data_IF_162440203913
#
_entry.id   IF_162440203913
#
_cell.length_a   1.000
_cell.length_b   1.000
_cell.length_c   1.000
_cell.angle_alpha   90.00
_cell.angle_beta   90.00
_cell.angle_gamma   90.00
#
_symmetry.space_group_name_H-M   'P 1'
#
loop_
_entity.id
_entity.type
_entity.pdbx_description
1 polymer ?
#
# COMPACT_ATOMS: atom_id res chain seq x y z
N UNK A 1 -4.49 57.37 61.26
CA UNK A 1 -3.83 56.86 59.87
C UNK A 1 -3.10 55.94 60.16
N UNK A 2 -3.34 54.73 59.23
CA UNK A 2 -2.71 53.68 59.03
C UNK A 2 -2.19 52.77 60.02
N UNK A 3 -2.35 51.37 60.30
CA UNK A 3 -2.67 50.04 60.78
C UNK A 3 -1.16 49.32 61.44
N UNK A 4 -1.16 49.14 62.90
CA UNK A 4 -0.34 48.26 63.69
C UNK A 4 -1.32 46.76 63.86
N UNK A 5 -0.54 45.80 63.53
CA UNK A 5 -0.83 44.46 64.52
C UNK A 5 -1.07 43.10 63.73
N UNK A 6 0.44 42.64 64.64
CA UNK A 6 0.85 41.29 64.79
C UNK A 6 -0.01 40.85 65.82
N UNK A 7 -0.75 39.75 65.69
CA UNK A 7 -0.55 38.36 66.88
C UNK A 7 -1.12 37.51 66.59
N UNK A 8 -1.46 36.36 67.45
CA UNK A 8 -1.37 34.79 66.95
C UNK A 8 -2.33 34.51 68.31
N UNK A 9 -2.71 33.10 67.83
CA UNK A 9 -2.92 31.91 68.20
C UNK A 9 -4.61 31.62 68.74
N UNK A 10 -4.51 30.03 67.85
CA UNK A 10 -4.86 28.65 68.56
C UNK A 10 -6.53 28.77 69.76
N UNK A 11 -7.49 27.78 68.98
CA UNK A 11 -7.58 26.38 70.31
C UNK A 11 -8.53 26.25 69.53
N UNK A 12 -9.00 24.75 70.02
CA UNK A 12 -9.20 23.16 69.10
C UNK A 12 -10.33 22.92 69.75
N UNK A 13 -11.33 22.12 68.55
CA UNK A 13 -12.38 21.36 69.32
C UNK A 13 -12.79 19.80 68.39
N UNK A 14 -12.16 18.92 68.70
CA UNK A 14 -12.38 17.40 68.18
C UNK A 14 -13.72 16.79 67.65
N UNK A 15 -13.47 15.72 66.99
CA UNK A 15 -14.74 14.89 66.95
C UNK A 15 -13.90 13.80 66.02
N UNK A 16 -14.22 12.72 66.61
CA UNK A 16 -13.99 11.00 65.84
C UNK A 16 -14.91 10.43 65.65
N UNK A 17 -15.15 9.55 64.67
CA UNK A 17 -16.34 8.47 64.51
C UNK A 17 -15.09 7.75 63.13
N UNK A 18 -15.08 6.55 63.19
CA UNK A 18 -14.72 4.75 62.57
C UNK A 18 -14.55 4.77 61.28
N UNK A 19 -14.32 3.45 60.79
CA UNK A 19 -13.85 3.01 60.13
C UNK A 19 -14.74 2.44 58.90
N UNK A 20 -14.12 2.32 57.35
CA UNK A 20 -15.04 1.53 56.65
C UNK A 20 -14.18 1.22 55.20
N UNK A 21 -13.76 -0.07 55.47
CA UNK A 21 -12.57 -0.62 53.77
C UNK A 21 -13.15 -0.56 52.81
N UNK A 22 -12.65 -0.30 51.54
CA UNK A 22 -13.14 -0.52 49.73
C UNK A 22 -11.75 0.03 49.24
N UNK A 23 -11.11 -0.86 48.52
CA UNK A 23 -10.04 -0.47 47.59
C UNK A 23 -10.70 -0.07 46.25
N UNK A 24 -10.00 0.88 45.47
CA UNK A 24 -10.12 1.62 44.21
C UNK A 24 -8.70 1.07 43.42
N UNK A 25 -8.97 -0.38 42.73
CA UNK A 25 -8.14 -0.86 42.07
C UNK A 25 -8.22 -0.30 40.54
N UNK A 26 -7.83 0.81 39.65
CA UNK A 26 -7.56 0.77 38.44
C UNK A 26 -8.19 1.69 38.13
N UNK A 27 -7.61 2.46 37.29
CA UNK A 27 -7.56 3.21 36.19
C UNK A 27 -6.79 3.76 35.41
N UNK A 28 -5.72 2.74 34.81
CA UNK A 28 -4.60 2.41 34.11
C UNK A 28 -4.87 3.18 33.00
N UNK A 29 -5.47 4.54 32.82
CA UNK A 29 -5.41 5.56 31.50
C UNK A 29 -4.72 5.50 30.36
N UNK A 30 -4.35 4.40 29.96
CA UNK A 30 -3.30 4.02 29.34
C UNK A 30 -3.84 4.69 27.42
N UNK A 31 -3.45 5.46 26.91
CA UNK A 31 -4.15 5.67 25.43
C UNK A 31 -4.75 4.72 24.53
N UNK A 32 -5.48 4.39 24.72
CA UNK A 32 -6.03 3.02 24.01
C UNK A 32 -5.74 3.59 22.36
N UNK A 33 -4.52 2.53 21.65
CA UNK A 33 -4.24 2.90 20.51
C UNK A 33 -5.51 2.70 19.78
N UNK A 34 -6.11 3.18 19.26
CA UNK A 34 -7.36 3.00 18.23
C UNK A 34 -6.89 2.11 17.18
N UNK A 35 -6.95 1.11 17.09
CA UNK A 35 -6.66 0.18 15.83
C UNK A 35 -7.45 0.70 14.93
N UNK A 36 -6.57 1.34 13.76
CA UNK A 36 -6.83 2.20 12.35
C UNK A 36 -7.48 1.36 11.97
N UNK A 37 -9.17 0.62 11.72
CA UNK A 37 -9.42 0.16 10.80
C UNK A 37 -8.83 0.17 9.49
N UNK A 38 -8.12 -1.05 8.42
CA UNK A 38 -8.05 -0.97 6.83
C UNK A 38 -8.91 -0.35 6.49
N UNK A 39 -10.00 -0.08 6.73
CA UNK A 39 -11.19 0.62 5.80
C UNK A 39 -11.09 2.05 6.30
N UNK A 40 -10.57 2.37 6.84
CA UNK A 40 -9.96 4.17 7.57
C UNK A 40 -9.40 4.71 7.12
N UNK A 41 -7.77 3.60 6.60
CA UNK A 41 -6.71 4.23 5.65
C UNK A 41 -7.21 3.98 4.01
N UNK A 42 -8.22 3.74 4.07
CA UNK A 42 -8.34 3.54 2.48
C UNK A 42 -9.51 3.99 1.59
N UNK A 43 -10.04 5.05 2.95
CA UNK A 43 -11.81 5.22 2.62
C UNK A 43 -11.63 6.16 1.49
N UNK A 44 -10.51 7.12 0.99
CA UNK A 44 -10.55 7.78 0.22
C UNK A 44 -10.18 6.57 -1.26
N UNK A 45 -10.29 5.79 -1.38
CA UNK A 45 -9.61 4.93 -2.57
C UNK A 45 -10.70 4.33 -3.35
N UNK A 46 -10.73 3.84 -4.61
CA UNK A 46 -11.85 3.54 -5.42
C UNK A 46 -11.09 2.11 -6.34
N UNK A 47 -12.42 1.59 -7.20
CA UNK A 47 -11.73 0.46 -7.68
C UNK A 47 -11.73 0.68 -9.26
N UNK A 48 -11.86 2.07 -9.76
CA UNK A 48 -11.72 2.51 -11.09
C UNK A 48 -10.45 2.69 -11.76
N UNK A 49 -10.49 2.70 -12.87
CA UNK A 49 -9.03 2.65 -13.88
C UNK A 49 -8.17 4.02 -13.37
N UNK A 50 -6.83 3.69 -12.68
CA UNK A 50 -6.01 5.14 -12.90
C UNK A 50 -5.10 4.71 -13.96
N UNK A 51 -5.22 5.99 -14.47
CA UNK A 51 -4.11 6.44 -15.82
C UNK A 51 -3.11 7.26 -15.65
N UNK A 52 -1.98 7.27 -15.77
CA UNK A 52 -1.10 8.61 -16.52
C UNK A 52 -0.29 8.56 -17.95
N UNK A 53 -0.56 9.84 -18.89
CA UNK A 53 -0.27 9.61 -20.02
C UNK A 53 1.24 10.30 -19.94
N UNK A 54 1.99 9.78 -19.76
CA UNK A 54 3.81 10.44 -20.07
C UNK A 54 4.54 8.92 -20.65
N UNK A 55 5.83 9.69 -21.08
CA UNK A 55 6.40 8.11 -21.77
C UNK A 55 7.27 8.79 -20.87
N UNK A 56 8.04 7.26 -20.53
CA UNK A 56 9.38 6.96 -19.52
C UNK A 56 10.29 6.38 -20.14
N UNK A 57 11.39 6.49 -20.75
CA UNK A 57 12.40 6.03 -21.77
C UNK A 57 13.65 5.54 -20.51
N UNK A 58 12.92 4.97 -19.23
CA UNK A 58 13.82 4.34 -18.56
C UNK A 58 13.17 2.93 -18.91
N UNK A 59 13.91 1.82 -18.26
CA UNK A 59 13.83 0.70 -18.15
C UNK A 59 12.77 0.01 -16.49
N UNK A 60 11.91 -1.04 -16.53
CA UNK A 60 11.95 -1.75 -15.66
C UNK A 60 13.30 -2.02 -14.96
N UNK A 61 13.66 -2.56 -13.78
CA UNK A 61 14.60 -2.97 -13.40
C UNK A 61 14.14 -4.51 -12.20
N UNK A 62 12.97 -3.96 -11.63
CA UNK A 62 12.74 -4.52 -10.65
C UNK A 62 11.23 -4.17 -10.01
N UNK A 63 10.60 -5.57 -9.83
CA UNK A 63 9.41 -5.52 -9.49
C UNK A 63 9.61 -5.87 -7.67
N UNK A 64 8.47 -5.40 -7.21
CA UNK A 64 8.94 -5.95 -5.49
C UNK A 64 7.34 -5.92 -4.79
N UNK A 65 7.12 -6.29 -3.87
CA UNK A 65 6.02 -6.42 -3.05
C UNK A 65 6.04 -6.61 -1.57
N UNK A 66 5.33 -5.51 -0.71
CA UNK A 66 5.43 -5.81 1.01
C UNK A 66 3.82 -5.31 1.47
N UNK A 67 3.44 -5.95 2.58
CA UNK A 67 2.67 -6.44 3.00
C UNK A 67 2.47 -5.41 3.93
N UNK A 68 1.48 -4.11 4.39
CA UNK A 68 1.31 -3.16 5.28
C UNK A 68 -0.02 -3.22 6.18
N UNK A 69 -0.23 -2.78 7.17
CA UNK A 69 -1.43 -2.91 8.00
C UNK A 69 -2.73 -2.88 7.49
N UNK A 70 -2.98 -1.99 6.52
CA UNK A 70 -4.14 -1.52 5.77
C UNK A 70 -4.47 -2.01 3.69
N UNK A 71 -3.04 -2.06 3.69
CA UNK A 71 -3.08 -2.50 2.13
C UNK A 71 -1.68 -3.42 2.34
N UNK A 72 -1.67 -4.30 0.84
CA UNK A 72 -0.57 -4.79 0.24
C UNK A 72 -0.07 -4.40 -1.19
N UNK A 73 1.35 -4.07 -0.93
CA UNK A 73 2.02 -2.74 -2.17
C UNK A 73 3.22 -3.80 -3.24
N UNK A 74 2.74 -3.31 -4.57
CA UNK A 74 3.54 -3.67 -5.66
C UNK A 74 4.37 -2.45 -6.16
N UNK A 75 5.52 -2.27 -5.86
CA UNK A 75 6.42 -1.25 -6.67
C UNK A 75 7.59 -1.61 -7.60
N UNK A 76 7.27 -1.02 -8.76
CA UNK A 76 7.53 -1.25 -10.15
C UNK A 76 9.08 -0.11 -9.76
N UNK A 77 10.03 -0.29 -9.88
CA UNK A 77 11.57 -0.22 -9.92
C UNK A 77 12.12 0.36 -11.75
N UNK A 78 11.99 1.83 -11.96
CA UNK A 78 12.30 2.58 -13.07
C UNK A 78 13.68 3.12 -13.07
N UNK A 79 14.45 2.35 -12.32
CA UNK A 79 15.78 2.87 -12.28
C UNK A 79 16.20 4.11 -13.05
N UNK A 80 16.27 5.67 -12.66
CA UNK A 80 16.73 6.56 -13.25
C UNK A 80 15.95 7.62 -14.02
N UNK A 81 14.39 7.22 -13.90
CA UNK A 81 13.10 7.96 -13.87
C UNK A 81 13.48 9.18 -12.88
N UNK A 82 13.15 10.30 -13.59
CA UNK A 82 12.99 11.76 -12.90
C UNK A 82 11.98 12.18 -13.25
N UNK A 83 10.89 11.76 -14.59
CA UNK A 83 9.96 12.77 -14.98
C UNK A 83 9.10 11.56 -14.20
N UNK A 84 7.49 12.02 -14.71
CA UNK A 84 6.40 11.28 -14.77
C UNK A 84 6.64 10.11 -15.50
N UNK A 85 5.93 8.88 -14.54
CA UNK A 85 6.47 7.48 -15.50
C UNK A 85 4.43 7.26 -15.64
N UNK A 86 4.33 6.76 -16.89
CA UNK A 86 3.09 6.99 -17.48
C UNK A 86 2.69 4.87 -17.19
N UNK A 87 1.41 4.97 -17.13
CA UNK A 87 0.98 4.00 -16.86
C UNK A 87 -0.38 3.61 -17.04
N UNK A 88 -1.39 2.47 -16.80
CA UNK A 88 -2.68 2.08 -16.91
C UNK A 88 -2.77 0.98 -16.50
N UNK A 89 -3.38 1.47 -14.90
CA UNK A 89 -3.73 0.22 -13.95
C UNK A 89 -5.47 0.13 -14.12
N UNK A 90 -6.45 -1.40 -13.95
CA UNK A 90 -7.69 -1.52 -13.67
C UNK A 90 -7.62 -3.02 -13.82
N UNK A 91 -9.14 -2.91 -13.96
CA UNK A 91 -9.60 -4.50 -13.53
C UNK A 91 -9.76 -4.96 -15.02
N UNK A 92 -9.48 -5.99 -15.27
CA UNK A 92 -10.29 -6.86 -16.76
C UNK A 92 -10.76 -7.86 -16.49
N UNK A 93 -11.39 -8.55 -17.35
CA UNK A 93 -12.33 -10.21 -17.00
C UNK A 93 -11.16 -11.05 -17.32
N UNK A 94 -10.48 -11.03 -18.29
CA UNK A 94 -9.32 -12.19 -18.87
C UNK A 94 -7.82 -11.13 -18.93
N UNK A 95 -7.15 -11.38 -18.38
CA UNK A 95 -5.71 -10.95 -19.00
C UNK A 95 -5.23 -11.84 -20.06
N UNK A 96 -5.18 -10.50 -21.16
CA UNK A 96 -4.51 -11.07 -22.47
C UNK A 96 -3.21 -10.28 -23.15
N UNK A 97 -2.00 -11.06 -23.05
CA UNK A 97 -0.88 -10.64 -23.36
C UNK A 97 -1.00 -9.70 -24.07
N UNK A 98 -0.40 -8.45 -24.61
CA UNK A 98 0.08 -7.58 -25.37
C UNK A 98 0.72 -7.88 -26.57
N UNK A 99 0.50 -8.04 -27.55
CA UNK A 99 1.11 -8.21 -29.30
C UNK A 99 0.78 -9.33 -29.52
N UNK A 100 0.39 -10.54 -28.63
CA UNK A 100 -0.58 -11.85 -29.57
C UNK A 100 -1.90 -11.46 -28.48
N UNK A 101 -2.48 -10.99 -27.95
CA UNK A 101 -3.90 -11.38 -27.51
C UNK A 101 -4.25 -12.59 -27.01
N UNK A 102 -3.51 -13.82 -26.71
CA UNK A 102 -3.17 -14.39 -25.98
C UNK A 102 -3.71 -14.60 -24.59
N UNK A 103 -4.82 -15.31 -23.77
CA UNK A 103 -5.15 -15.55 -22.39
C UNK A 103 -3.89 -16.02 -22.07
N UNK A 104 -3.74 -15.24 -20.76
CA UNK A 104 -2.75 -15.81 -19.62
C UNK A 104 -4.08 -16.04 -18.53
N UNK A 105 -3.62 -17.01 -18.26
CA UNK A 105 -4.64 -17.75 -16.69
C UNK A 105 -3.32 -16.73 -15.46
N UNK A 106 -4.95 -15.69 -14.62
CA UNK A 106 -4.39 -14.70 -13.71
C UNK A 106 -5.44 -15.51 -12.60
N UNK A 107 -4.97 -16.27 -11.55
CA UNK A 107 -5.72 -16.87 -10.21
C UNK A 107 -6.08 -15.32 -9.40
N UNK A 108 -6.80 -16.07 -9.40
CA UNK A 108 -7.96 -14.72 -8.13
C UNK A 108 -9.25 -14.80 -7.94
N UNK A 109 -10.27 -14.10 -7.34
CA UNK A 109 -11.45 -13.59 -7.45
C UNK A 109 -11.35 -12.23 -8.16
N UNK A 110 -10.28 -11.68 -8.69
CA UNK A 110 -10.74 -10.36 -9.47
C UNK A 110 -9.12 -10.15 -10.35
N UNK A 111 -8.86 -9.48 -11.71
CA UNK A 111 -7.59 -9.53 -12.50
C UNK A 111 -7.37 -7.99 -12.52
N UNK A 112 -6.46 -7.22 -11.91
CA UNK A 112 -5.69 -6.12 -11.78
C UNK A 112 -4.49 -6.21 -13.03
N UNK A 113 -5.17 -6.03 -14.17
CA UNK A 113 -4.20 -5.39 -15.19
C UNK A 113 -3.42 -4.03 -14.82
N UNK A 114 -1.98 -4.23 -14.81
CA UNK A 114 -0.82 -2.89 -14.60
C UNK A 114 -0.06 -2.93 -16.01
N UNK A 115 0.04 -1.91 -16.86
CA UNK A 115 0.39 -1.40 -18.07
C UNK A 115 1.34 -0.13 -17.29
N UNK A 116 3.13 -0.15 -17.61
CA UNK A 116 3.67 0.59 -17.32
C UNK A 116 4.82 0.85 -18.56
N UNK A 117 4.58 1.71 -18.92
CA UNK A 117 5.47 2.99 -19.75
C UNK A 117 6.71 2.65 -19.13
N UNK A 118 7.32 1.76 -18.72
CA UNK A 118 8.87 1.13 -19.47
C UNK A 118 8.78 0.04 -19.38
N UNK A 119 9.83 -0.52 -20.35
CA UNK A 119 10.00 -1.73 -20.92
C UNK A 119 11.33 -2.41 -19.87
N UNK A 120 10.76 -3.85 -20.20
CA UNK A 120 12.03 -4.93 -18.89
C UNK A 120 13.13 -5.34 -19.81
N UNK A 121 13.56 -4.35 -20.91
CA UNK A 121 14.92 -3.75 -21.57
C UNK A 121 15.49 -2.74 -21.69
N UNK A 122 16.94 -2.60 -22.10
CA UNK A 122 17.73 -1.35 -22.33
C UNK A 122 17.11 -1.12 -23.62
N UNK A 123 16.64 0.09 -23.58
CA UNK A 123 15.86 0.70 -24.89
C UNK A 123 16.90 1.14 -26.18
N UNK A 124 17.98 1.61 -25.48
CA UNK A 124 19.36 1.49 -25.91
C UNK A 124 19.99 0.32 -26.80
N UNK A 125 19.62 -0.82 -26.38
CA UNK A 125 20.20 -2.09 -26.49
C UNK A 125 18.62 -3.17 -26.38
N UNK A 126 17.89 -3.67 -27.09
CA UNK A 126 16.48 -4.71 -26.69
C UNK A 126 16.74 -5.97 -26.63
N UNK A 127 18.11 -6.22 -26.66
CA UNK A 127 18.20 -7.56 -26.68
C UNK A 127 18.75 -7.39 -25.27
N UNK A 128 19.39 -6.65 -24.46
CA UNK A 128 19.72 -6.81 -22.67
C UNK A 128 18.62 -6.52 -22.29
N UNK A 129 17.96 -7.68 -21.65
CA UNK A 129 16.55 -7.69 -20.67
C UNK A 129 17.22 -7.01 -18.59
N UNK A 130 16.36 -6.13 -18.56
CA UNK A 130 16.63 -5.65 -17.52
C UNK A 130 16.01 -6.24 -16.24
N UNK A 131 14.44 -6.57 -16.95
CA UNK A 131 13.78 -7.62 -15.67
C UNK A 131 13.07 -8.44 -16.76
N UNK A 132 13.35 -9.96 -16.27
CA UNK A 132 13.67 -11.31 -16.49
C UNK A 132 12.48 -11.60 -16.54
N UNK A 133 11.24 -11.19 -16.85
CA UNK A 133 9.70 -11.33 -17.20
C UNK A 133 9.64 -12.45 -18.02
N UNK A 134 8.58 -13.23 -18.22
CA UNK A 134 8.65 -14.43 -19.31
C UNK A 134 6.95 -14.87 -19.22
N UNK A 135 6.29 -14.25 -20.74
CA UNK A 135 4.67 -14.51 -20.79
C UNK A 135 4.18 -15.66 -19.71
N UNK A 136 3.38 -15.37 -19.39
CA UNK A 136 2.84 -16.29 -18.35
C UNK A 136 3.25 -16.99 -17.44
N UNK A 137 4.44 -16.48 -16.76
CA UNK A 137 5.36 -16.88 -16.04
C UNK A 137 4.94 -16.12 -14.70
N UNK A 138 5.14 -16.65 -13.89
CA UNK A 138 5.56 -15.83 -12.62
C UNK A 138 5.92 -14.77 -12.54
N UNK A 139 6.14 -13.66 -11.89
CA UNK A 139 7.08 -12.61 -11.80
C UNK A 139 8.38 -13.00 -10.94
N UNK A 140 9.54 -13.06 -11.69
CA UNK A 140 10.59 -13.36 -10.92
C UNK A 140 10.54 -12.28 -9.70
N UNK A 141 11.51 -13.12 -8.32
CA UNK A 141 11.66 -12.82 -7.46
C UNK A 141 10.49 -12.29 -6.62
N UNK A 142 9.27 -12.28 -6.54
CA UNK A 142 7.98 -12.12 -6.13
C UNK A 142 7.10 -13.20 -5.72
N UNK A 143 6.93 -13.24 -4.19
CA UNK A 143 6.05 -14.41 -3.88
C UNK A 143 5.04 -13.62 -3.02
N UNK A 144 4.28 -14.20 -3.32
CA UNK A 144 2.22 -13.24 -2.61
C UNK A 144 1.86 -14.09 -1.71
N UNK A 145 2.51 -15.46 -1.26
CA UNK A 145 2.31 -16.42 -0.05
C UNK A 145 1.87 -15.36 1.06
N UNK A 146 0.37 -15.22 1.79
CA UNK A 146 0.45 -14.90 2.86
C UNK A 146 0.12 -13.97 2.58
N UNK A 147 0.23 -13.23 1.71
CA UNK A 147 -0.62 -11.97 1.27
C UNK A 147 -2.53 -11.45 1.21
N UNK A 148 -2.80 -10.42 2.29
CA UNK A 148 -3.99 -10.61 2.59
C UNK A 148 -4.90 -9.99 1.29
N UNK A 149 -3.94 -9.79 0.21
CA UNK A 149 -5.45 -9.21 -1.25
C UNK A 149 -4.60 -9.84 -2.26
N UNK A 150 -3.01 -9.85 -2.72
CA UNK A 150 -2.27 -10.84 -3.72
C UNK A 150 -2.72 -12.13 -3.53
N UNK A 151 -2.53 -12.87 -5.06
CA UNK A 151 -3.40 -14.27 -5.26
C UNK A 151 -2.50 -14.90 -6.42
N UNK A 152 -2.25 -14.28 -7.01
CA UNK A 152 -0.66 -14.44 -8.08
C UNK A 152 -0.36 -13.63 -8.86
N UNK A 153 0.93 -13.94 -9.71
CA UNK A 153 1.38 -12.35 -10.27
C UNK A 153 1.62 -13.23 -11.95
N UNK A 154 1.58 -12.51 -12.35
CA UNK A 154 1.98 -12.84 -14.34
C UNK A 154 2.43 -11.77 -14.96
N UNK A 155 3.59 -12.28 -15.53
CA UNK A 155 3.84 -11.36 -16.22
C UNK A 155 3.39 -11.55 -17.77
N UNK A 156 3.04 -10.35 -18.16
CA UNK A 156 2.12 -10.52 -19.68
C UNK A 156 3.41 -10.17 -20.92
N UNK A 157 4.31 -9.18 -20.84
CA UNK A 157 4.33 -8.51 -22.20
C UNK A 157 5.92 -7.63 -21.98
N UNK A 158 6.90 -7.31 -22.38
CA UNK A 158 7.43 -6.37 -22.44
C UNK A 158 7.67 -5.82 -24.05
N UNK A 159 7.39 -5.08 -24.79
CA UNK A 159 6.74 -4.87 -26.20
C UNK A 159 6.18 -3.07 -26.07
N UNK A 160 7.02 -2.22 -26.90
CA UNK A 160 6.52 -0.98 -27.66
C UNK A 160 6.84 0.34 -26.63
N UNK A 161 7.66 -0.69 -25.89
CA UNK A 161 8.26 0.56 -24.59
C UNK A 161 7.34 -0.03 -23.36
N UNK A 162 6.63 -0.46 -23.53
CA UNK A 162 5.57 -1.11 -22.40
C UNK A 162 5.58 -2.52 -21.53
N UNK A 163 5.77 -2.57 -20.10
CA UNK A 163 5.82 -3.87 -19.28
C UNK A 163 4.17 -4.12 -18.88
N UNK A 164 3.33 -5.06 -19.05
CA UNK A 164 2.15 -5.56 -18.77
C UNK A 164 2.95 -6.65 -17.95
N UNK A 165 1.96 -6.21 -16.83
CA UNK A 165 2.03 -7.21 -15.38
C UNK A 165 0.09 -7.88 -15.46
N UNK A 166 -0.34 -9.05 -14.89
CA UNK A 166 -1.49 -9.20 -14.14
C UNK A 166 -0.85 -9.89 -13.08
N UNK A 167 -1.91 -8.85 -12.12
CA UNK A 167 -1.93 -9.10 -10.62
C UNK A 167 -3.17 -9.71 -10.13
N UNK A 168 -2.95 -11.28 -9.22
CA UNK A 168 -4.32 -11.86 -9.45
C UNK A 168 -4.92 -11.13 -7.75
N UNK A 169 -6.15 -10.91 -7.34
CA UNK A 169 -6.60 -10.18 -6.51
C UNK A 169 -7.70 -11.37 -5.56
N UNK A 170 -7.72 -11.51 -4.25
CA UNK A 170 -9.02 -11.88 -3.52
C UNK A 170 -10.45 -11.49 -4.02
N UNK A 171 -10.41 -10.29 -4.56
CA UNK A 171 -12.26 -9.89 -4.80
C UNK A 171 -11.38 -8.64 -5.54
N UNK A 172 -12.51 -7.69 -6.63
CA UNK A 172 -12.46 -6.67 -6.72
C UNK A 172 -12.11 -5.82 -5.50
N UNK A 173 -10.77 -4.94 -5.50
CA UNK A 173 -10.92 -3.77 -4.10
C UNK A 173 -10.07 -2.45 -4.60
N UNK A 174 -10.36 -1.82 -3.71
CA UNK A 174 -9.70 -0.56 -4.12
C UNK A 174 -8.62 -0.49 -4.08
N UNK A 175 -8.47 0.20 -5.26
CA UNK A 175 -6.42 0.40 -5.36
C UNK A 175 -6.15 2.34 -5.18
N UNK A 176 -4.87 2.20 -5.49
CA UNK A 176 -4.20 3.75 -5.86
C UNK A 176 -3.32 3.24 -6.60
N UNK A 177 -2.67 4.61 -6.98
CA UNK A 177 -1.42 4.22 -8.10
C UNK A 177 -0.52 5.84 -7.68
N UNK A 178 0.52 5.55 -7.12
CA UNK A 178 1.24 6.56 -7.09
C UNK A 178 2.82 6.48 -7.18
N UNK A 179 3.28 8.04 -7.80
CA UNK A 179 4.77 7.67 -8.11
C UNK A 179 5.78 8.50 -7.05
N UNK A 180 6.76 7.40 -6.55
CA UNK A 180 8.04 8.04 -5.47
C UNK A 180 9.30 8.06 -5.66
N UNK A 181 9.98 9.15 -6.82
CA UNK A 181 11.23 9.34 -7.11
C UNK A 181 11.00 8.28 -8.38
N UNK A 182 12.00 7.17 -8.46
CA UNK A 182 11.96 6.30 -9.71
C UNK A 182 11.01 5.18 -9.47
N UNK A 183 9.71 5.36 -8.62
CA UNK A 183 9.33 4.21 -8.70
C UNK A 183 7.92 4.15 -8.87
N UNK A 184 6.97 3.44 -9.24
CA UNK A 184 5.65 3.21 -9.64
C UNK A 184 5.21 2.22 -8.61
N UNK A 185 4.05 2.65 -7.39
CA UNK A 185 3.68 2.45 -6.35
C UNK A 185 1.74 1.88 -6.77
N UNK A 186 1.76 0.36 -6.43
CA UNK A 186 0.26 0.30 -6.67
C UNK A 186 -0.06 -0.47 -5.59
N UNK A 187 -0.95 0.25 -4.54
CA UNK A 187 -1.42 -0.28 -3.67
C UNK A 187 -2.77 -0.86 -3.26
N UNK A 188 -2.95 -1.68 -2.95
CA UNK A 188 -4.26 -2.85 -2.85
C UNK A 188 -4.73 -2.36 -1.61
N UNK A 189 -5.81 -2.04 -1.43
CA UNK A 189 -6.18 -2.16 0.32
C UNK A 189 -7.12 -3.36 0.64
N UNK A 190 -7.14 -3.48 2.04
CA UNK A 190 -7.36 -4.50 2.43
C UNK A 190 -8.64 -4.85 2.72
N UNK A 191 -9.30 -3.75 2.70
CA UNK A 191 -11.18 -3.47 2.73
C UNK A 191 -11.49 -2.75 1.30
N UNK A 192 -12.41 -3.11 1.47
CA UNK A 192 -13.90 -2.36 0.34
C UNK A 192 -13.96 -0.60 0.44
#
# INVERSE_FOLDING_TARGET
>A
MRKIGTTAAVLVIAGACLAGTAGIAGAATGPADRAVSAAACSASWNSDTKSAEDATAKSLRNITTGKHTCYDRMVFDIKGATSKIGYHVGYVTKFRQSGTGDQIRVNGGAILEIVVNSPSYNPSNPAQKTYAGKPGKSLPGVNVTGYKTFRDTKFGASIEGQTQVGLGLRAKLPFRVQQSGDKLIVDVAHAK
#
